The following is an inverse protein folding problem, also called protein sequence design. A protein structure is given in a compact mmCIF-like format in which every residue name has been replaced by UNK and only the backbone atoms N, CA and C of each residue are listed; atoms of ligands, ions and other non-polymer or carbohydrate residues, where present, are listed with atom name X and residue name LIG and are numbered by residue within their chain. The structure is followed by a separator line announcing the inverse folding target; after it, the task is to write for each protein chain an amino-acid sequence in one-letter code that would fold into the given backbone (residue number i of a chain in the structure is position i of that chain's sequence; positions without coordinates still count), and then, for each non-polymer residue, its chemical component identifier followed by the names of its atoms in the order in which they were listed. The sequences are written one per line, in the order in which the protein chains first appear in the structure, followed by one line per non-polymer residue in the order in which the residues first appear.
data_IF_268559936725
#
_entry.id   IF_268559936725
#
_cell.length_a   1.000
_cell.length_b   1.000
_cell.length_c   1.000
_cell.angle_alpha   90.00
_cell.angle_beta   90.00
_cell.angle_gamma   90.00
#
_symmetry.space_group_name_H-M   'P 1'
#
loop_
_entity.id
_entity.type
_entity.pdbx_description
1 polymer ?
#
# COMPACT_ATOMS: atom_id res chain seq x y z
N UNK A 1 -5.72 -18.05 14.12
CA UNK A 1 -5.53 -16.99 14.37
C UNK A 1 -4.81 -15.90 13.46
N UNK A 2 -5.41 -14.93 12.73
CA UNK A 2 -4.69 -14.28 11.13
C UNK A 2 -3.76 -13.40 11.94
N UNK A 3 -2.62 -13.63 11.28
CA UNK A 3 -1.33 -12.99 11.61
C UNK A 3 -0.96 -12.50 10.18
N UNK A 4 -0.85 -10.78 10.81
CA UNK A 4 -0.63 -10.07 9.62
C UNK A 4 0.81 -9.81 10.03
N UNK A 5 1.32 -9.48 8.96
CA UNK A 5 3.33 -9.12 8.58
C UNK A 5 2.99 -7.45 7.93
N UNK A 6 3.60 -6.41 8.81
CA UNK A 6 4.39 -5.29 8.13
C UNK A 6 5.19 -6.05 6.97
N UNK A 7 4.27 -4.97 5.65
CA UNK A 7 5.13 -5.01 4.57
C UNK A 7 5.65 -3.53 3.52
N UNK A 8 5.04 -2.91 4.54
CA UNK A 8 5.21 -1.52 4.37
C UNK A 8 4.88 -0.76 4.74
N UNK A 9 5.02 0.79 4.63
CA UNK A 9 4.61 2.00 5.51
C UNK A 9 4.11 3.18 4.39
N UNK A 10 3.09 3.30 4.44
CA UNK A 10 2.57 4.62 3.99
C UNK A 10 3.36 6.41 4.09
N UNK A 11 4.15 6.73 3.58
CA UNK A 11 4.72 8.06 4.07
C UNK A 11 3.72 8.84 3.68
N UNK A 12 3.66 8.78 2.08
CA UNK A 12 2.86 10.11 1.80
C UNK A 12 1.69 9.55 0.75
N UNK A 13 1.26 10.83 0.85
CA UNK A 13 0.29 10.56 -0.45
C UNK A 13 0.75 11.31 -2.01
N UNK A 14 0.50 10.48 -3.03
CA UNK A 14 1.27 11.14 -4.32
C UNK A 14 -0.44 11.31 -5.68
N UNK A 15 -0.28 13.04 -6.07
CA UNK A 15 -1.48 13.09 -7.29
C UNK A 15 -2.59 13.54 -6.03
N UNK A 16 -3.74 13.48 -7.21
CA UNK A 16 -5.01 13.81 -7.02
C UNK A 16 -6.01 12.36 -6.91
N UNK A 17 -5.48 11.26 -7.54
CA UNK A 17 -5.53 10.29 -8.19
C UNK A 17 -5.90 8.96 -6.75
N UNK A 18 -5.62 9.26 -6.28
CA UNK A 18 -5.66 8.30 -4.53
C UNK A 18 -4.40 7.59 -5.02
N UNK A 19 -3.19 7.81 -5.21
CA UNK A 19 -1.89 6.89 -5.05
C UNK A 19 -1.01 7.34 -3.77
N UNK A 20 -0.25 6.72 -3.42
CA UNK A 20 0.17 6.61 -2.34
C UNK A 20 1.56 6.02 -2.51
N UNK A 21 2.73 6.77 -1.85
CA UNK A 21 4.15 6.41 -1.85
C UNK A 21 4.34 5.82 -0.48
N UNK A 22 4.88 4.56 -0.71
CA UNK A 22 4.57 3.44 0.69
C UNK A 22 6.70 2.83 0.61
N UNK A 23 6.97 3.03 1.76
CA UNK A 23 8.57 2.52 1.85
C UNK A 23 8.09 1.33 2.14
N UNK A 24 8.79 0.39 1.60
CA UNK A 24 8.75 -1.37 1.62
C UNK A 24 9.30 -1.63 2.62
N UNK A 25 9.22 -2.59 3.73
CA UNK A 25 10.15 -2.75 4.88
C UNK A 25 10.07 -4.65 4.77
N UNK A 26 10.04 -5.06 3.47
CA UNK A 26 10.01 -6.60 3.19
C UNK A 26 11.10 -6.12 1.87
N UNK A 27 12.09 -7.44 1.55
CA UNK A 27 12.85 -7.97 0.60
C UNK A 27 11.64 -8.11 -1.03
N UNK A 28 10.62 -8.75 -0.40
CA UNK A 28 9.96 -9.07 -1.52
C UNK A 28 8.76 -8.09 -2.08
N UNK A 29 9.14 -6.63 -1.96
CA UNK A 29 8.28 -5.78 -2.07
C UNK A 29 7.63 -5.78 -3.61
N UNK A 30 8.57 -5.99 -4.91
CA UNK A 30 7.46 -6.03 -5.98
C UNK A 30 6.88 -7.21 -6.15
N UNK A 31 6.60 -8.29 -5.30
CA UNK A 31 5.75 -9.42 -5.30
C UNK A 31 4.32 -9.17 -4.55
N UNK A 32 4.96 -8.44 -3.41
CA UNK A 32 3.45 -7.85 -1.97
C UNK A 32 3.00 -7.13 -2.64
N UNK A 33 3.64 -5.99 -3.60
CA UNK A 33 2.58 -4.84 -4.22
C UNK A 33 2.39 -5.27 -5.78
N UNK A 34 2.31 -6.40 -6.29
CA UNK A 34 1.84 -6.68 -7.17
C UNK A 34 0.57 -6.56 -7.47
N UNK A 35 0.15 -6.80 -8.48
CA UNK A 35 -1.20 -6.33 -9.40
C UNK A 35 -2.63 -7.64 -8.75
N UNK A 36 -3.52 -6.83 -8.22
CA UNK A 36 -4.29 -7.90 -8.12
C UNK A 36 -3.98 -8.14 -6.30
N UNK A 37 -2.58 -7.99 -5.88
CA UNK A 37 -3.06 -8.46 -4.56
C UNK A 37 -3.59 -7.57 -2.98
N UNK A 38 -3.77 -8.17 -2.30
CA UNK A 38 -4.72 -7.44 -1.52
C UNK A 38 -3.52 -7.46 0.01
N UNK A 39 -3.82 -5.97 0.57
CA UNK A 39 -2.92 -5.59 1.77
C UNK A 39 -4.14 -5.15 2.63
N UNK A 40 -3.89 -5.32 3.81
CA UNK A 40 -4.62 -5.10 4.82
C UNK A 40 -3.88 -3.45 5.61
N UNK A 41 -4.78 -2.72 5.64
CA UNK A 41 -4.13 -1.42 6.21
C UNK A 41 -4.70 -1.03 7.24
N UNK A 42 -3.98 -0.78 8.36
CA UNK A 42 -3.94 -0.80 9.52
C UNK A 42 -3.46 1.03 10.11
N UNK A 43 -4.47 1.15 11.06
CA UNK A 43 -3.69 2.72 11.62
C UNK A 43 -2.68 2.85 12.03
N UNK A 44 -2.49 3.78 12.58
CA UNK A 44 -1.07 4.39 13.05
C UNK A 44 -0.91 3.58 15.29
N UNK A 45 -2.32 3.53 15.23
CA UNK A 45 -2.52 2.71 16.49
C UNK A 45 -2.76 0.95 16.30
N UNK A 46 -2.45 0.61 15.00
CA UNK A 46 -2.33 -0.91 14.87
C UNK A 46 -3.64 -1.77 14.80
N UNK A 47 -5.00 -0.72 14.68
CA UNK A 47 -5.83 -1.23 14.43
C UNK A 47 -6.10 -1.29 12.24
N UNK A 48 -7.04 -2.32 12.61
CA UNK A 48 -6.88 -2.83 11.22
C UNK A 48 -8.42 -1.57 10.71
N UNK A 49 -8.05 -1.10 9.76
CA UNK A 49 -8.89 -0.30 8.81
C UNK A 49 -9.74 -1.39 7.53
N UNK A 50 -8.95 -1.97 6.57
CA UNK A 50 -9.80 -1.93 5.94
C UNK A 50 -8.76 -3.10 4.52
N UNK A 51 -9.51 -3.76 4.16
CA UNK A 51 -8.57 -4.61 2.70
C UNK A 51 -8.74 -3.39 1.46
N UNK A 52 -7.15 -3.62 0.94
CA UNK A 52 -6.75 -2.48 -0.26
C UNK A 52 -6.40 -3.75 -1.29
N UNK A 53 -6.90 -3.61 -2.38
CA UNK A 53 -6.07 -4.50 -3.81
C UNK A 53 -6.14 -3.26 -4.19
N UNK A 54 -4.25 -3.97 -4.76
CA UNK A 54 -3.52 -3.31 -5.58
C UNK A 54 -4.08 -3.13 -6.87
N UNK A 55 -4.13 -2.26 -7.50
CA UNK A 55 -4.65 -1.43 -8.67
C UNK A 55 -2.69 -1.77 -9.79
N UNK A 56 -2.25 -0.70 -9.46
CA UNK A 56 -1.16 -0.88 -9.94
C UNK A 56 -0.20 -0.29 -9.12
N UNK A 57 1.14 -1.11 -8.71
CA UNK A 57 2.34 -0.78 -8.10
C UNK A 57 4.03 -0.46 -8.96
N UNK A 58 4.42 0.48 -8.97
CA UNK A 58 5.45 0.69 -9.52
C UNK A 58 6.65 1.41 -8.13
N UNK A 59 8.16 1.02 -8.75
CA UNK A 59 9.02 1.55 -8.27
C UNK A 59 9.60 3.06 -8.66
N UNK A 60 9.80 3.89 -7.54
CA UNK A 60 10.47 5.27 -7.67
C UNK A 60 11.55 5.65 -6.45
N UNK A 61 12.73 5.44 -7.16
CA UNK A 61 13.52 5.45 -5.85
C UNK A 61 13.89 4.95 -5.03
N UNK A 62 13.52 5.56 -3.94
CA UNK A 62 13.68 4.87 -2.36
C UNK A 62 12.10 4.20 -1.85
N UNK A 63 11.45 4.57 -2.88
CA UNK A 63 9.85 4.43 -2.48
C UNK A 63 9.13 3.17 -3.91
N UNK A 64 7.90 3.12 -2.94
CA UNK A 64 6.67 2.54 -3.89
C UNK A 64 6.05 3.79 -3.73
N UNK A 65 5.26 3.56 -5.43
CA UNK A 65 3.92 4.22 -5.51
C UNK A 65 2.73 2.90 -6.14
N UNK A 66 1.76 3.06 -4.78
CA UNK A 66 1.36 2.21 -5.17
C UNK A 66 -0.40 3.11 -5.19
N UNK A 67 -1.22 2.39 -6.36
CA UNK A 67 -2.73 2.75 -6.51
C UNK A 67 -3.31 1.34 -5.96
N UNK A 68 -4.43 1.62 -5.24
CA UNK A 68 -5.34 0.85 -5.04
C UNK A 68 -6.65 0.97 -6.13
N UNK A 69 -7.37 -0.14 -5.77
CA UNK A 69 -8.98 0.27 -6.41
C UNK A 69 -9.88 0.41 -5.62
N UNK A 70 -10.85 0.66 -6.17
CA UNK A 70 -11.90 1.99 -5.40
C UNK A 70 -11.37 2.64 -4.76
N UNK A 71 -10.16 3.71 -4.62
CA UNK A 71 -9.28 4.60 -4.27
C UNK A 71 -8.96 5.82 -5.44
N UNK A 72 -9.72 6.79 -5.70
CA UNK A 72 -10.03 7.74 -6.90
C UNK A 72 -9.39 8.53 -6.10
N UNK A 73 -9.42 9.42 -5.49
CA UNK A 73 -9.46 10.89 -4.87
C UNK A 73 -8.74 10.20 -2.95
N UNK A 74 -8.14 11.55 -3.10
CA UNK A 74 -7.25 11.68 -1.72
C UNK A 74 -8.41 12.64 -0.39
N UNK A 75 -9.79 12.51 -0.81
CA UNK A 75 -10.61 13.55 0.17
C UNK A 75 -11.89 13.10 0.25
#
# INVERSE_FOLDING_TARGET
MTKFYNVGTIVNTQGLQGEVRVISVTDFAEERFAKNTVLALFDKKGNYVQDLKVKTARRQKNFYIIKFEGLYHIN
#
